data_IF_765081580666
#
_entry.id   IF_765081580666
#
_cell.length_a   1.000
_cell.length_b   1.000
_cell.length_c   1.000
_cell.angle_alpha   90.00
_cell.angle_beta   90.00
_cell.angle_gamma   90.00
#
_symmetry.space_group_name_H-M   'P 1'
#
loop_
_entity.id
_entity.type
_entity.pdbx_description
1 polymer ?
#
# COMPACT_ATOMS: atom_id res chain seq x y z
N UNK A 1 43.74 24.05 -5.68
CA UNK A 1 42.00 23.00 -6.13
C UNK A 1 42.23 21.96 -4.93
N UNK A 2 43.46 21.30 -4.37
CA UNK A 2 43.09 20.09 -3.75
C UNK A 2 42.47 20.58 -1.89
N UNK A 3 43.07 21.42 -1.75
CA UNK A 3 42.53 21.92 -0.64
C UNK A 3 40.63 22.87 -0.51
N UNK A 4 40.32 23.25 -1.71
CA UNK A 4 38.84 23.24 -1.88
C UNK A 4 38.15 21.92 -1.73
N UNK A 5 38.86 20.85 -2.32
CA UNK A 5 38.01 19.73 -2.39
C UNK A 5 37.83 19.02 -0.94
N UNK A 6 39.01 19.15 -0.52
CA UNK A 6 39.27 18.45 0.80
C UNK A 6 37.64 18.86 1.87
N UNK A 7 37.64 20.27 1.91
CA UNK A 7 36.31 21.16 2.13
C UNK A 7 35.35 20.99 2.41
N UNK A 8 34.91 21.05 0.86
CA UNK A 8 33.49 20.22 0.44
C UNK A 8 33.38 19.14 0.90
N UNK A 9 34.51 17.47 0.84
CA UNK A 9 33.79 16.60 1.32
C UNK A 9 34.04 17.10 3.13
N UNK A 10 34.48 17.49 3.34
CA UNK A 10 34.30 17.19 5.04
C UNK A 10 33.25 18.46 5.36
N UNK A 11 32.73 19.43 4.63
CA UNK A 11 31.46 19.69 4.54
C UNK A 11 30.28 18.94 4.32
N UNK A 12 30.32 18.00 3.12
CA UNK A 12 29.21 16.87 3.00
C UNK A 12 29.24 16.13 3.83
N UNK A 13 30.19 15.46 4.66
CA UNK A 13 29.91 14.49 5.45
C UNK A 13 29.34 15.23 6.94
N UNK A 14 29.66 16.64 7.24
CA UNK A 14 29.07 16.87 8.27
C UNK A 14 27.60 16.87 8.03
N UNK A 15 27.66 18.05 7.09
CA UNK A 15 25.92 17.91 6.74
C UNK A 15 25.18 16.22 6.67
N UNK A 16 25.94 15.57 6.14
CA UNK A 16 25.07 13.55 5.98
C UNK A 16 24.89 13.46 7.70
N UNK A 17 26.20 13.60 8.11
CA UNK A 17 26.10 13.45 9.93
C UNK A 17 24.75 14.29 10.86
N UNK A 18 24.88 15.31 10.26
CA UNK A 18 23.52 16.14 10.64
C UNK A 18 22.14 16.16 10.51
N UNK A 19 22.16 15.56 9.24
CA UNK A 19 20.58 14.61 8.39
C UNK A 19 20.59 13.54 9.38
N UNK A 20 21.25 12.10 9.39
CA UNK A 20 21.51 11.40 10.68
C UNK A 20 20.94 11.64 11.64
N UNK A 21 21.58 12.50 12.41
CA UNK A 21 21.63 12.45 13.88
C UNK A 21 20.46 13.30 13.90
N UNK A 22 19.80 14.20 13.44
CA UNK A 22 18.30 15.20 12.81
C UNK A 22 17.25 14.08 12.77
N UNK A 23 16.96 12.64 11.79
CA UNK A 23 16.21 12.03 12.03
C UNK A 23 16.54 11.07 12.54
N UNK A 24 17.21 11.00 13.47
CA UNK A 24 17.40 9.88 14.71
C UNK A 24 16.72 10.32 15.59
N UNK A 25 16.92 11.87 15.77
CA UNK A 25 16.63 12.02 17.40
C UNK A 25 15.09 12.48 16.89
N UNK A 26 14.46 12.70 15.81
CA UNK A 26 13.27 12.98 15.03
C UNK A 26 12.68 12.36 14.22
N UNK A 27 12.24 11.31 14.68
CA UNK A 27 11.76 10.04 13.75
C UNK A 27 10.68 10.54 13.17
N UNK A 28 10.30 10.13 11.93
CA UNK A 28 9.02 10.68 10.67
C UNK A 28 7.31 10.30 12.16
N UNK A 29 7.05 11.49 12.36
CA UNK A 29 5.70 11.05 12.89
C UNK A 29 4.64 10.22 12.04
N UNK A 30 4.28 8.78 13.07
CA UNK A 30 3.25 7.96 12.19
C UNK A 30 1.58 8.79 12.50
N UNK A 31 0.83 9.47 11.56
CA UNK A 31 -0.15 10.23 11.80
C UNK A 31 -1.32 9.10 12.02
N UNK A 32 -1.64 9.24 13.16
CA UNK A 32 -2.93 8.73 14.18
C UNK A 32 -3.87 8.54 13.56
N UNK A 33 -4.68 9.52 12.08
CA UNK A 33 -5.42 9.68 11.17
C UNK A 33 -5.58 9.46 10.51
N UNK A 34 -6.23 8.70 9.99
CA UNK A 34 -6.37 8.51 8.06
C UNK A 34 -6.22 9.02 7.40
N UNK A 35 -5.28 8.89 6.32
CA UNK A 35 -5.30 9.79 5.31
C UNK A 35 -6.26 10.18 3.99
N UNK A 36 -7.08 8.80 4.06
CA UNK A 36 -8.59 8.46 3.34
C UNK A 36 -9.43 7.80 3.92
N UNK A 37 -10.33 8.58 4.30
CA UNK A 37 -11.54 7.55 5.53
C UNK A 37 -12.10 6.74 4.72
N UNK A 38 -12.10 6.93 3.41
CA UNK A 38 -12.67 5.31 2.78
C UNK A 38 -11.89 4.59 2.95
N UNK A 39 -10.85 4.29 3.00
CA UNK A 39 -10.02 3.39 2.69
C UNK A 39 -9.42 2.82 4.14
N UNK A 40 -10.38 3.56 5.38
CA UNK A 40 -10.16 2.83 6.46
C UNK A 40 -11.73 1.98 7.34
N UNK A 41 -11.20 0.98 8.07
CA UNK A 41 -12.58 0.41 8.76
C UNK A 41 -12.13 0.18 10.23
N UNK A 42 -13.59 0.25 10.88
CA UNK A 42 -13.41 0.40 12.11
C UNK A 42 -13.78 1.49 13.01
N UNK A 43 -13.32 1.76 14.23
CA UNK A 43 -13.93 3.24 15.28
C UNK A 43 -12.54 3.85 15.56
N UNK A 44 -12.30 4.94 14.59
CA UNK A 44 -11.00 5.46 15.28
C UNK A 44 -10.87 6.05 16.49
N UNK A 45 -11.82 5.92 17.13
CA UNK A 45 -12.00 6.57 18.69
C UNK A 45 -11.48 5.21 19.41
N UNK A 46 -11.47 3.93 19.64
CA UNK A 46 -11.65 3.14 20.42
C UNK A 46 -10.54 2.13 19.87
N UNK A 47 -10.05 1.86 18.62
CA UNK A 47 -9.52 0.90 17.77
C UNK A 47 -8.07 1.31 17.93
N UNK A 48 -7.44 0.57 18.58
CA UNK A 48 -5.69 0.43 17.97
C UNK A 48 -5.57 0.96 16.50
N UNK A 49 -4.76 1.83 16.07
CA UNK A 49 -4.26 1.75 14.59
C UNK A 49 -3.40 1.10 13.75
N UNK A 50 -4.14 0.10 13.26
CA UNK A 50 -3.00 -1.03 11.97
C UNK A 50 -3.71 -0.15 10.88
N UNK A 51 -2.14 -0.11 10.59
CA UNK A 51 -1.90 0.66 9.07
C UNK A 51 -1.34 -0.51 7.96
N UNK A 52 -1.59 -0.31 6.77
CA UNK A 52 -0.87 -0.83 6.16
C UNK A 52 -0.87 0.14 4.64
N UNK A 53 0.70 -0.32 4.47
CA UNK A 53 1.06 0.82 3.42
C UNK A 53 1.66 -0.30 1.80
N UNK A 54 0.70 -0.21 1.14
CA UNK A 54 0.77 -0.87 0.05
C UNK A 54 0.96 -0.42 -1.48
N UNK A 55 1.05 -1.19 -2.52
CA UNK A 55 0.60 -0.88 -3.90
C UNK A 55 0.29 -1.83 -4.48
N UNK A 56 -0.45 -1.44 -5.39
CA UNK A 56 -1.72 -2.50 -6.15
C UNK A 56 -0.54 -3.20 -6.78
N UNK A 57 0.16 -3.40 -7.34
CA UNK A 57 1.01 -4.20 -8.44
C UNK A 57 2.11 -4.71 -7.58
N UNK A 58 1.97 -5.08 -6.08
CA UNK A 58 3.09 -5.44 -5.37
C UNK A 58 2.16 -6.74 -4.72
N UNK A 59 3.01 -8.13 -5.53
CA UNK A 59 2.91 -9.09 -5.00
C UNK A 59 2.34 -10.18 -3.92
N UNK A 60 3.52 -8.97 -2.55
CA UNK A 60 3.73 -9.72 -1.49
C UNK A 60 2.30 -8.83 -0.56
N UNK A 61 1.94 -7.32 -1.03
CA UNK A 61 0.65 -6.94 -0.06
C UNK A 61 -0.73 -7.55 -0.72
N UNK A 62 -0.48 -8.08 -2.62
CA UNK A 62 -1.75 -8.93 -2.63
C UNK A 62 -1.89 -10.32 -2.25
N UNK A 63 -1.12 -10.91 -1.06
CA UNK A 63 -0.74 -11.77 -0.61
C UNK A 63 -1.87 -11.74 0.52
N UNK A 64 -1.50 -10.71 1.71
CA UNK A 64 -1.94 -10.26 2.68
C UNK A 64 -3.23 -9.50 2.08
N UNK A 65 -3.83 -9.68 1.73
CA UNK A 65 -4.86 -8.79 0.93
C UNK A 65 -5.75 -10.01 1.09
N UNK A 66 -5.64 -10.45 0.25
CA UNK A 66 -6.34 -11.98 -0.09
C UNK A 66 -6.70 -12.91 1.01
N UNK A 67 -5.49 -12.86 1.53
CA UNK A 67 -5.62 -13.40 3.08
C UNK A 67 -7.00 -12.87 3.56
N UNK A 68 -6.95 -11.57 3.82
CA UNK A 68 -7.65 -10.86 4.70
C UNK A 68 -9.01 -10.59 4.24
N UNK A 69 -8.97 -10.84 2.41
CA UNK A 69 -10.82 -11.17 1.63
C UNK A 69 -11.08 -12.13 2.49
N UNK A 70 -10.32 -13.55 2.05
CA UNK A 70 -10.95 -14.82 2.19
C UNK A 70 -11.74 -14.84 3.54
N UNK A 71 -10.65 -14.18 4.96
CA UNK A 71 -11.63 -14.68 6.20
C UNK A 71 -11.71 -13.06 6.97
N UNK A 72 -12.33 -12.24 5.72
CA UNK A 72 -12.95 -10.70 6.17
C UNK A 72 -14.05 -11.51 7.21
N UNK A 73 -14.94 -12.42 7.19
CA UNK A 73 -15.99 -12.42 8.39
C UNK A 73 -15.38 -12.48 10.20
N UNK A 74 -14.20 -12.94 9.73
CA UNK A 74 -12.95 -13.31 11.17
C UNK A 74 -12.52 -11.96 11.66
N UNK A 75 -12.13 -11.21 10.74
CA UNK A 75 -11.20 -9.97 10.86
C UNK A 75 -12.45 -9.27 11.38
N UNK A 76 -13.59 -9.37 10.49
CA UNK A 76 -14.86 -8.35 10.98
C UNK A 76 -15.33 -8.55 12.69
N UNK A 77 -15.83 -9.98 12.74
CA UNK A 77 -16.05 -10.25 14.47
C UNK A 77 -14.93 -9.78 15.39
N UNK A 78 -13.82 -10.48 15.18
CA UNK A 78 -12.81 -10.62 16.02
C UNK A 78 -11.94 -9.06 16.60
N UNK A 79 -11.70 -8.10 15.25
CA UNK A 79 -10.81 -7.31 15.55
C UNK A 79 -11.55 -5.80 15.12
N UNK A 80 -12.45 -5.55 13.87
CA UNK A 80 -12.98 -4.21 13.26
C UNK A 80 -14.39 -3.84 14.55
N UNK A 81 -15.12 -5.12 15.12
CA UNK A 81 -16.39 -4.81 15.31
C UNK A 81 -16.86 -4.59 16.48
N UNK A 82 -15.55 -5.02 17.30
CA UNK A 82 -15.04 -5.33 19.07
C UNK A 82 -14.51 -3.91 18.90
N UNK A 83 -14.08 -2.97 18.28
CA UNK A 83 -13.18 -1.60 18.34
C UNK A 83 -11.52 -2.22 19.00
N UNK A 84 -10.97 -3.41 18.41
CA UNK A 84 -9.91 -3.78 18.92
C UNK A 84 -9.13 -3.18 17.72
N UNK A 85 -9.17 -3.15 16.85
CA UNK A 85 -8.51 -2.93 15.39
C UNK A 85 -9.53 -1.56 14.70
N UNK A 86 -8.42 -0.31 14.06
CA UNK A 86 -9.04 0.33 13.42
C UNK A 86 -7.63 0.16 12.18
N UNK A 87 -8.72 -0.17 11.37
CA UNK A 87 -7.23 -0.47 10.04
C UNK A 87 -7.21 0.54 8.61
N UNK A 88 -6.83 0.59 8.51
CA UNK A 88 -6.08 1.85 7.42
C UNK A 88 -5.67 0.86 6.05
N UNK A 89 -5.60 1.44 5.10
CA UNK A 89 -4.70 1.25 3.96
C UNK A 89 -4.32 2.52 3.15
N UNK A 90 -2.95 2.32 3.25
CA UNK A 90 -2.09 3.68 2.81
C UNK A 90 -1.45 3.04 0.96
N UNK A 91 -2.63 3.61 -0.16
CA UNK A 91 -1.75 2.77 -1.46
C UNK A 91 -0.82 4.06 -1.88
N UNK A 92 0.00 3.77 -2.20
CA UNK A 92 1.48 4.25 -2.58
C UNK A 92 1.37 3.45 -4.15
N UNK A 93 2.60 4.22 -5.18
CA UNK A 93 2.87 3.51 -6.36
C UNK A 93 4.54 3.28 -6.00
N UNK A 94 5.25 2.85 -5.09
CA UNK A 94 6.37 2.79 -4.49
C UNK A 94 6.70 1.93 -5.61
N UNK A 95 6.02 0.95 -6.10
CA UNK A 95 6.74 -0.06 -7.44
C UNK A 95 6.98 0.72 -9.15
N UNK A 96 5.73 1.46 -9.11
CA UNK A 96 6.19 2.75 -10.35
C UNK A 96 7.70 3.33 -9.72
N UNK A 97 8.10 4.23 -9.04
CA UNK A 97 9.16 4.42 -8.61
C UNK A 97 10.42 3.83 -8.38
N UNK A 98 10.44 2.47 -8.33
CA UNK A 98 11.44 1.85 -8.35
C UNK A 98 11.43 0.81 -9.64
N UNK A 99 11.11 1.01 -10.47
CA UNK A 99 10.96 0.77 -11.81
C UNK A 99 10.36 -0.88 -11.91
N UNK A 100 9.89 -1.19 -10.79
CA UNK A 100 8.99 -2.62 -10.59
C UNK A 100 8.22 -3.24 -11.62
N UNK A 101 7.20 -1.84 -11.55
CA UNK A 101 5.59 -1.75 -12.11
C UNK A 101 5.41 -0.82 -12.56
N UNK A 102 5.43 -0.71 -13.98
CA UNK A 102 4.95 0.67 -15.00
C UNK A 102 3.63 0.96 -14.37
N UNK A 103 2.65 -0.05 -14.29
CA UNK A 103 1.18 0.09 -14.06
C UNK A 103 1.23 0.67 -12.39
N UNK A 104 2.03 0.80 -11.58
CA UNK A 104 1.73 0.82 -10.28
C UNK A 104 1.28 2.41 -10.09
N UNK A 105 1.29 3.05 -11.19
CA UNK A 105 0.71 4.50 -11.02
C UNK A 105 -0.52 4.69 -11.32
N UNK A 106 -0.86 4.47 -12.51
CA UNK A 106 -1.79 4.33 -12.68
C UNK A 106 -3.07 3.18 -11.82
N UNK A 107 -2.57 2.43 -11.70
CA UNK A 107 -3.22 1.43 -10.66
C UNK A 107 -3.50 1.64 -9.02
N UNK A 108 -2.84 2.43 -8.86
CA UNK A 108 -2.63 3.66 -7.63
C UNK A 108 -3.88 4.62 -7.59
N UNK A 109 -3.76 5.39 -8.93
CA UNK A 109 -5.19 6.33 -9.48
C UNK A 109 -6.10 5.89 -9.24
N UNK A 110 -6.89 4.34 -9.75
CA UNK A 110 -7.75 3.91 -10.01
C UNK A 110 -8.43 3.75 -8.65
N UNK A 111 -7.57 3.66 -7.78
CA UNK A 111 -7.57 3.05 -6.07
C UNK A 111 -8.06 4.13 -5.67
N UNK A 112 -7.73 4.97 -6.02
CA UNK A 112 -8.24 6.63 -5.25
C UNK A 112 -9.88 7.37 -6.28
N UNK A 113 -9.24 6.60 -7.15
CA UNK A 113 -10.83 7.28 -7.87
C UNK A 113 -12.05 6.84 -7.56
N UNK A 114 -12.13 5.21 -6.96
CA UNK A 114 -12.85 4.29 -6.57
C UNK A 114 -13.20 4.94 -5.43
N UNK A 115 -12.10 4.82 -4.58
CA UNK A 115 -11.89 5.80 -3.27
C UNK A 115 -13.20 7.13 -3.28
N UNK A 116 -13.24 7.66 -4.30
CA UNK A 116 -14.57 9.12 -4.91
C UNK A 116 -15.74 8.34 -4.85
N UNK A 117 -15.63 7.02 -4.81
CA UNK A 117 -17.32 6.99 -5.12
C UNK A 117 -17.87 5.98 -3.51
N UNK A 118 -16.97 5.95 -2.91
CA UNK A 118 -16.91 5.09 -1.73
C UNK A 118 -16.80 3.43 -1.92
N UNK A 119 -16.38 3.10 -2.77
CA UNK A 119 -16.64 1.89 -3.54
C UNK A 119 -14.99 1.42 -3.14
N UNK A 120 -13.98 1.53 -2.58
CA UNK A 120 -12.72 1.45 -2.66
C UNK A 120 -12.42 -0.12 -1.93
N UNK A 121 -13.38 -0.65 -0.86
CA UNK A 121 -13.30 -2.12 -0.67
C UNK A 121 -13.37 -3.41 -1.74
N UNK A 122 -14.15 -2.87 -2.80
CA UNK A 122 -14.61 -3.85 -3.21
C UNK A 122 -14.27 -3.25 -4.48
N UNK A 123 -13.86 -2.41 -5.12
CA UNK A 123 -12.68 -1.85 -6.31
C UNK A 123 -11.42 -2.75 -6.25
N UNK A 124 -11.08 -2.70 -4.78
CA UNK A 124 -9.67 -3.18 -4.40
C UNK A 124 -9.21 -4.58 -4.49
N UNK A 125 -10.44 -5.30 -3.86
CA UNK A 125 -10.52 -6.80 -3.92
C UNK A 125 -11.01 -7.33 -5.39
N UNK A 126 -11.54 -6.64 -6.88
CA UNK A 126 -11.91 -6.74 -7.99
C UNK A 126 -10.96 -6.99 -8.49
N UNK A 127 -9.81 -5.57 -8.26
CA UNK A 127 -8.04 -5.23 -9.01
C UNK A 127 -7.69 -6.84 -9.20
N UNK A 128 -7.56 -6.80 -7.23
CA UNK A 128 -6.52 -7.69 -6.76
C UNK A 128 -7.19 -9.34 -7.56
N UNK A 129 -8.29 -9.73 -7.65
CA UNK A 129 -8.90 -11.02 -7.94
C UNK A 129 -8.36 -11.20 -9.62
N UNK A 130 -8.81 -9.70 -10.01
CA UNK A 130 -7.98 -9.87 -11.73
C UNK A 130 -6.94 -10.14 -11.73
N UNK A 131 -5.83 -9.52 -10.83
CA UNK A 131 -4.51 -9.55 -11.23
C UNK A 131 -4.05 -10.81 -11.05
N UNK A 132 -4.60 -11.63 -9.68
CA UNK A 132 -4.25 -12.84 -9.29
C UNK A 132 -4.21 -13.70 -10.75
N UNK A 133 -5.96 -14.03 -11.39
CA UNK A 133 -6.42 -14.56 -12.02
C UNK A 133 -5.50 -14.66 -13.66
N UNK A 134 -5.15 -13.28 -13.80
CA UNK A 134 -4.38 -12.84 -15.68
C UNK A 134 -3.15 -13.41 -15.13
N UNK A 135 -2.17 -12.88 -14.32
CA UNK A 135 -0.91 -12.69 -14.22
C UNK A 135 -0.31 -13.78 -12.79
N UNK A 136 -0.51 -13.24 -11.35
CA UNK A 136 0.28 -13.92 -10.68
C UNK A 136 0.04 -15.47 -10.27
N UNK A 137 -1.33 -16.04 -10.61
CA UNK A 137 -1.43 -17.54 -10.87
C UNK A 137 -0.51 -18.54 -11.72
N UNK A 138 0.18 -17.51 -12.41
CA UNK A 138 0.80 -17.99 -14.06
C UNK A 138 2.00 -17.81 -13.27
N UNK A 139 2.53 -17.16 -12.20
CA UNK A 139 3.69 -16.86 -11.69
C UNK A 139 4.42 -15.31 -12.78
N UNK A 140 3.75 -14.57 -13.29
CA UNK A 140 3.90 -13.33 -13.76
C UNK A 140 3.74 -12.36 -12.97
N UNK A 141 4.86 -11.02 -12.51
CA UNK A 141 4.86 -10.42 -11.68
C UNK A 141 4.90 -10.64 -10.33
N UNK A 142 5.29 -11.65 -9.49
CA UNK A 142 5.20 -11.77 -8.64
C UNK A 142 6.68 -11.93 -7.67
N UNK A 143 7.83 -11.59 -8.14
CA UNK A 143 8.80 -11.36 -8.01
C UNK A 143 9.92 -10.14 -8.93
N UNK A 144 11.04 -9.83 -8.13
CA UNK A 144 11.90 -9.10 -9.22
C UNK A 144 12.77 -9.69 -10.29
N UNK A 145 12.33 -11.08 -10.62
CA UNK A 145 12.95 -11.99 -11.10
C UNK A 145 11.99 -12.48 -12.10
N UNK A 146 11.13 -12.73 -11.98
CA UNK A 146 9.52 -13.17 -12.51
C UNK A 146 9.72 -12.19 -13.61
N UNK A 147 8.48 -12.62 -14.94
CA UNK A 147 8.28 -11.92 -15.88
C UNK A 147 7.22 -10.65 -15.65
N UNK A 148 7.78 -9.54 -16.42
CA UNK A 148 7.00 -8.56 -15.98
C UNK A 148 5.65 -8.71 -16.22
N UNK A 149 4.32 -7.62 -15.93
CA UNK A 149 3.39 -7.96 -15.70
C UNK A 149 2.97 -6.51 -17.09
N UNK A 150 2.82 -6.72 -18.68
CA UNK A 150 3.05 -6.00 -19.82
C UNK A 150 2.34 -4.63 -19.20
N UNK A 151 2.72 -3.72 -19.88
CA UNK A 151 1.73 -2.22 -19.75
C UNK A 151 0.34 -2.69 -20.00
N UNK A 152 -0.64 -2.23 -18.92
CA UNK A 152 -2.19 -2.30 -19.04
C UNK A 152 -2.97 -1.10 -19.45
N UNK A 153 -3.56 -1.53 -20.36
CA UNK A 153 -4.94 -0.06 -21.03
C UNK A 153 -5.35 0.20 -19.83
N UNK A 154 -6.05 1.34 -19.96
CA UNK A 154 -7.31 1.58 -19.07
C UNK A 154 -8.52 0.92 -18.80
N UNK A 155 -8.74 0.03 -20.12
CA UNK A 155 -10.08 -0.96 -20.35
C UNK A 155 -9.64 -1.96 -19.45
N UNK A 156 -8.46 -2.67 -18.66
CA UNK A 156 -8.25 -3.28 -17.51
C UNK A 156 -8.98 -2.78 -16.34
N UNK A 157 -8.50 -1.91 -15.87
CA UNK A 157 -8.81 -0.95 -14.85
C UNK A 157 -10.60 -0.32 -14.73
N UNK A 158 -11.41 -0.76 -15.82
CA UNK A 158 -12.76 -0.38 -15.92
C UNK A 158 -13.31 -1.53 -16.10
N UNK A 159 -12.62 -2.79 -16.52
CA UNK A 159 -12.81 -4.37 -16.04
C UNK A 159 -13.60 -4.85 -14.39
N UNK A 160 -12.60 -3.89 -13.96
CA UNK A 160 -12.23 -4.31 -12.00
C UNK A 160 -13.56 -3.48 -11.68
N UNK A 161 -13.82 -2.12 -12.15
CA UNK A 161 -14.47 -1.01 -11.99
C UNK A 161 -15.77 -1.64 -11.89
N UNK A 162 -16.29 -2.39 -13.13
CA UNK A 162 -17.70 -3.10 -13.63
C UNK A 162 -17.88 -3.96 -12.27
N UNK A 163 -17.17 -5.25 -11.82
CA UNK A 163 -17.25 -5.80 -11.17
C UNK A 163 -17.46 -5.42 -9.67
N UNK A 164 -17.14 -4.33 -9.23
CA UNK A 164 -16.84 -3.63 -8.39
C UNK A 164 -18.42 -2.50 -7.93
N UNK A 165 -19.13 -3.03 -8.90
CA UNK A 165 -20.29 -2.29 -9.38
C UNK A 165 -20.45 -0.62 -9.45
N UNK A 166 -18.96 -0.16 -9.67
CA UNK A 166 -18.51 1.65 -10.04
C UNK A 166 -19.41 2.42 -11.15
N UNK A 167 -19.40 3.39 -10.34
CA UNK A 167 -20.21 4.28 -11.87
C UNK A 167 -19.14 4.57 -12.91
N UNK A 168 -18.85 3.93 -14.21
CA UNK A 168 -18.27 3.86 -15.05
C UNK A 168 -17.66 4.77 -15.75
N UNK A 169 -18.72 5.76 -16.18
CA UNK A 169 -18.46 7.24 -17.00
C UNK A 169 -17.91 7.99 -15.99
N UNK A 170 -18.13 7.91 -14.53
CA UNK A 170 -17.47 8.93 -13.51
C UNK A 170 -16.28 8.18 -13.22
N UNK A 171 -15.67 6.77 -13.07
CA UNK A 171 -14.49 6.10 -13.17
C UNK A 171 -13.82 6.44 -13.96
N UNK A 172 -14.28 6.24 -15.45
CA UNK A 172 -13.24 6.50 -16.59
C UNK A 172 -12.94 7.77 -16.73
N UNK A 173 -13.65 8.51 -16.86
CA UNK A 173 -13.44 10.49 -16.52
C UNK A 173 -12.76 10.73 -15.44
N UNK A 174 -12.68 10.00 -14.22
CA UNK A 174 -11.81 10.25 -13.09
C UNK A 174 -10.19 9.95 -13.54
N UNK A 175 -9.84 8.63 -13.82
CA UNK A 175 -8.98 7.77 -14.45
C UNK A 175 -7.91 8.27 -15.66
N UNK A 176 -8.87 8.71 -16.72
CA UNK A 176 -8.30 9.23 -17.88
C UNK A 176 -7.95 10.68 -17.49
N UNK A 177 -8.59 11.51 -16.94
CA UNK A 177 -8.27 12.77 -16.20
C UNK A 177 -6.89 12.81 -15.44
N UNK A 178 -6.71 11.79 -15.19
CA UNK A 178 -5.70 11.06 -13.61
C UNK A 178 -6.23 12.47 -12.84
N UNK A 179 -7.34 12.47 -12.46
CA UNK A 179 -7.60 13.55 -11.29
C UNK A 179 -7.16 12.99 -9.70
N UNK A 180 -6.78 11.89 -9.21
CA UNK A 180 -6.41 11.51 -8.42
C UNK A 180 -4.78 11.22 -8.48
N UNK A 181 -4.28 11.42 -9.27
CA UNK A 181 -2.48 11.74 -9.17
C UNK A 181 -1.47 12.40 -8.73
N UNK A 182 -2.32 13.63 -8.21
CA UNK A 182 -1.34 14.69 -7.16
C UNK A 182 -1.71 14.21 -5.55
N UNK A 183 -2.81 13.38 -5.45
CA UNK A 183 -2.93 12.61 -3.78
C UNK A 183 -2.21 11.67 -3.75
N UNK A 184 -2.37 10.41 -4.75
CA UNK A 184 -1.17 9.18 -5.01
C UNK A 184 0.12 9.35 -4.48
N UNK A 185 0.43 10.55 -5.34
CA UNK A 185 1.99 11.27 -5.40
C UNK A 185 2.01 11.77 -3.95
N UNK A 186 1.16 12.77 -3.56
CA UNK A 186 1.54 13.06 -2.05
C UNK A 186 1.41 11.59 -1.09
N UNK A 187 0.52 10.90 -0.99
CA UNK A 187 0.51 9.95 -0.26
C UNK A 187 2.16 8.93 -0.42
N UNK A 188 2.32 9.05 -1.69
CA UNK A 188 3.78 7.90 -1.63
C UNK A 188 4.82 8.97 -1.09
N UNK A 189 4.99 10.28 -1.28
CA UNK A 189 5.65 11.12 -0.67
C UNK A 189 6.22 10.98 0.56
N UNK A 190 4.65 10.86 1.18
CA UNK A 190 4.62 10.67 2.51
C UNK A 190 5.32 9.64 3.13
N UNK A 191 4.78 8.51 2.37
CA UNK A 191 4.87 6.90 2.22
C UNK A 191 6.39 7.22 2.66
N UNK A 192 7.41 7.61 1.75
CA UNK A 192 8.57 7.35 1.27
C UNK A 192 9.52 7.83 2.90
N UNK A 193 9.38 8.63 3.74
CA UNK A 193 9.30 8.76 4.82
C UNK A 193 9.16 8.24 6.08
N UNK A 194 8.47 6.89 5.67
CA UNK A 194 8.39 6.24 6.85
C UNK A 194 8.51 4.88 6.45
N UNK A 195 8.67 4.35 5.48
CA UNK A 195 8.99 2.86 4.62
C UNK A 195 10.58 3.32 4.71
N UNK A 196 11.35 1.85 5.26
CA UNK A 196 12.71 1.71 5.22
C UNK A 196 13.16 1.21 3.73
N UNK A 197 11.96 0.41 3.09
CA UNK A 197 12.38 -1.08 1.92
C UNK A 197 11.48 -1.01 1.21
N UNK A 198 10.42 -0.91 1.26
CA UNK A 198 9.01 -0.87 0.49
C UNK A 198 8.02 -1.54 0.99
N UNK A 199 7.22 -1.84 0.07
CA UNK A 199 5.81 -2.18 0.66
C UNK A 199 5.52 -3.99 0.43
N UNK A 200 4.75 -4.55 1.02
CA UNK A 200 3.89 -3.82 2.03
C UNK A 200 4.39 -3.55 3.74
N UNK A 201 4.19 -2.68 4.01
CA UNK A 201 5.06 -2.32 5.14
C UNK A 201 3.40 -1.89 6.21
N UNK A 202 3.63 -2.16 7.51
CA UNK A 202 2.99 -2.60 8.21
C UNK A 202 3.18 -1.80 9.57
N UNK A 203 2.48 -1.20 10.45
CA UNK A 203 2.47 0.00 11.57
C UNK A 203 1.27 -0.68 12.16
N UNK A 204 1.43 -1.61 13.56
CA UNK A 204 0.38 -1.13 14.84
C UNK A 204 0.73 -1.26 16.09
N UNK A 205 0.46 -0.02 16.30
CA UNK A 205 1.30 0.77 17.64
C UNK A 205 2.76 0.81 17.51
N UNK A 206 3.51 0.04 18.69
CA UNK A 206 4.80 -0.32 18.59
C UNK A 206 5.33 -1.04 17.14
N UNK A 207 4.89 -1.87 16.81
CA UNK A 207 5.17 -2.96 16.03
C UNK A 207 5.12 -2.35 14.52
N UNK A 208 6.31 -2.68 14.23
CA UNK A 208 6.43 -2.31 12.65
C UNK A 208 7.38 -4.20 11.46
N UNK A 209 6.15 -3.86 10.78
CA UNK A 209 7.02 -4.88 9.68
C UNK A 209 7.10 -4.48 8.31
N UNK A 210 8.62 -5.25 7.75
CA UNK A 210 8.10 -5.33 6.24
C UNK A 210 8.28 -5.98 5.34
N UNK A 211 7.10 -6.27 4.52
CA UNK A 211 7.26 -7.54 3.68
C UNK A 211 6.15 -8.80 4.43
N UNK A 212 5.26 -9.58 3.58
CA UNK A 212 4.62 -10.50 4.05
C UNK A 212 4.90 -12.13 3.13
N UNK A 213 5.60 -12.65 4.01
CA UNK A 213 6.30 -13.81 3.32
C UNK A 213 4.57 -15.02 3.36
N UNK A 214 3.63 -14.44 2.50
CA UNK A 214 2.38 -15.16 1.79
C UNK A 214 2.92 -16.01 0.87
N UNK A 215 2.32 -17.06 0.55
CA UNK A 215 2.26 -17.95 -0.84
C UNK A 215 0.98 -18.11 -1.29
N UNK A 216 -0.21 -17.23 -1.08
CA UNK A 216 -1.73 -17.45 -1.28
C UNK A 216 -2.38 -18.57 -1.23
N UNK A 217 -1.64 -18.94 0.04
CA UNK A 217 -2.88 -19.81 0.99
C UNK A 217 -3.39 -18.99 1.36
N UNK A 218 -4.77 -18.89 1.35
CA UNK A 218 -5.45 -17.76 2.40
C UNK A 218 -5.66 -18.35 3.94
N UNK A 219 -5.73 -19.87 4.09
CA UNK A 219 -5.53 -20.06 5.42
C UNK A 219 -4.71 -19.94 6.10
N UNK A 220 -3.23 -20.57 5.47
CA UNK A 220 -1.75 -20.22 6.18
C UNK A 220 -1.35 -18.35 6.03
N UNK A 221 -1.36 -18.25 5.55
CA UNK A 221 -1.44 -16.32 5.15
C UNK A 221 -2.39 -15.65 6.21
N UNK A 222 -3.69 -16.18 6.73
CA UNK A 222 -4.01 -15.86 7.90
C UNK A 222 -3.65 -16.11 8.86
N UNK A 223 -3.21 -17.50 9.07
CA UNK A 223 -2.55 -17.60 10.26
C UNK A 223 -1.31 -16.35 10.44
N UNK A 224 -0.82 -16.26 9.11
CA UNK A 224 0.24 -15.37 9.60
C UNK A 224 0.39 -13.87 10.07
N UNK A 225 -1.03 -13.24 9.19
CA UNK A 225 -1.64 -12.06 9.41
C UNK A 225 -2.07 -11.55 10.99
N UNK A 226 -2.87 -12.72 11.40
CA UNK A 226 -3.06 -12.93 12.75
C UNK A 226 -2.17 -12.77 13.98
N UNK A 227 -0.78 -13.40 13.65
CA UNK A 227 0.62 -13.52 14.57
C UNK A 227 0.68 -12.06 14.60
N UNK A 228 0.84 -10.80 13.10
CA UNK A 228 0.92 -9.43 13.26
C UNK A 228 -0.14 -8.51 14.08
N UNK A 229 -1.18 -8.96 13.93
CA UNK A 229 -2.28 -8.74 14.66
C UNK A 229 -1.71 -8.53 16.21
N UNK A 230 -1.58 -10.07 16.85
CA UNK A 230 -1.62 -10.10 18.14
C UNK A 230 -0.25 -9.51 18.77
N UNK A 231 1.05 -9.13 17.84
CA UNK A 231 2.11 -8.73 18.31
C UNK A 231 1.96 -6.63 18.35
N UNK A 232 0.52 -6.61 17.67
CA UNK A 232 0.51 -5.00 17.92
C UNK A 232 -0.46 -4.96 18.89
N UNK A 233 -1.35 -5.70 19.08
CA UNK A 233 -2.77 -5.67 20.44
C UNK A 233 -2.05 -5.74 21.58
#
# INVERSE_FOLDING_TARGET
MEKVKVVLAVAAVGFVMALVIYNATNPPVIETRAWNTAMAKGDPETGKHFIMYTDVFCPYCDKFSNSLHANSADFAENYIDNGKVYYEMRVTHMNYLSGHSENSEVGGESIYCAAKQDKFWGYYKAILDKLYEDYHSRGIGVSKTAEKIPKLENSYYYEAGETADLDGEVFATCLENRETLNELKAATSKAQQIIPSGVPYFVFGSYKASGFDGNWDTENDWKQAKLMLAAGL
#
